data_IF_884917173785
#
_entry.id   IF_884917173785
#
_cell.length_a   1.000
_cell.length_b   1.000
_cell.length_c   1.000
_cell.angle_alpha   90.00
_cell.angle_beta   90.00
_cell.angle_gamma   90.00
#
_symmetry.space_group_name_H-M   'P 1'
#
loop_
_entity.id
_entity.type
_entity.pdbx_description
1 polymer ?
#
# COMPACT_ATOMS: atom_id res chain seq x y z
N UNK A 1 -56.53 13.65 41.61
CA UNK A 1 -56.34 13.20 40.71
C UNK A 1 -54.67 13.57 40.05
N UNK A 2 -53.75 13.27 40.74
CA UNK A 2 -52.41 12.88 39.75
C UNK A 2 -52.28 12.27 38.32
N UNK A 3 -52.29 12.46 37.58
CA UNK A 3 -52.01 11.70 36.56
C UNK A 3 -50.33 11.46 36.65
N UNK A 4 -49.64 10.13 36.88
CA UNK A 4 -48.87 9.61 36.71
C UNK A 4 -48.35 10.00 35.83
N UNK A 5 -47.09 10.54 34.95
CA UNK A 5 -46.50 10.30 33.71
C UNK A 5 -46.45 9.10 33.14
N UNK A 6 -47.19 8.91 32.21
CA UNK A 6 -46.40 7.06 31.27
C UNK A 6 -44.77 7.43 30.87
N UNK A 7 -44.03 6.72 31.40
CA UNK A 7 -42.22 6.52 30.94
C UNK A 7 -43.05 6.03 29.62
N UNK A 8 -42.50 7.33 28.64
CA UNK A 8 -41.41 7.25 27.72
C UNK A 8 -41.17 6.00 26.49
N UNK A 9 -41.21 5.11 26.19
CA UNK A 9 -40.86 4.76 25.59
C UNK A 9 -39.44 4.61 24.78
N UNK A 10 -37.50 4.60 24.88
CA UNK A 10 -37.00 5.23 24.47
C UNK A 10 -36.98 5.23 22.96
N UNK A 11 -37.06 6.44 22.18
CA UNK A 11 -37.37 6.82 20.58
C UNK A 11 -35.70 5.39 20.40
N UNK A 12 -35.85 4.69 19.38
CA UNK A 12 -34.70 4.43 18.97
C UNK A 12 -34.04 5.00 17.79
N UNK A 13 -32.47 5.74 17.98
CA UNK A 13 -32.15 6.65 17.34
C UNK A 13 -31.79 6.28 15.64
N UNK A 14 -32.54 7.36 14.85
CA UNK A 14 -32.28 7.18 13.47
C UNK A 14 -30.85 7.16 12.99
N UNK A 15 -30.24 5.81 12.59
CA UNK A 15 -29.29 5.48 12.11
C UNK A 15 -28.66 6.44 10.65
N UNK A 16 -27.70 6.94 11.00
CA UNK A 16 -26.65 8.02 10.49
C UNK A 16 -25.63 7.43 10.28
N UNK A 17 -25.14 7.71 8.92
CA UNK A 17 -23.08 7.64 8.82
C UNK A 17 -22.35 8.09 10.04
N UNK A 18 -22.73 8.66 10.46
CA UNK A 18 -21.76 9.71 11.51
C UNK A 18 -21.63 8.72 13.01
N UNK A 19 -23.18 8.28 13.53
CA UNK A 19 -23.39 8.05 14.83
C UNK A 19 -23.21 6.11 14.32
N UNK A 20 -23.31 5.62 12.83
CA UNK A 20 -23.12 4.32 13.15
C UNK A 20 -21.54 3.73 12.99
N UNK A 21 -20.62 5.03 12.66
CA UNK A 21 -19.54 4.77 12.54
C UNK A 21 -18.67 5.20 13.63
N UNK A 22 -19.19 5.92 14.47
CA UNK A 22 -18.58 5.74 15.93
C UNK A 22 -19.11 5.11 16.69
N UNK A 23 -20.55 4.15 16.83
CA UNK A 23 -20.79 3.45 17.87
C UNK A 23 -19.64 2.14 17.16
N UNK A 24 -19.41 1.88 16.18
CA UNK A 24 -18.82 0.53 15.68
C UNK A 24 -17.49 0.95 15.82
N UNK A 25 -17.00 2.12 15.61
CA UNK A 25 -15.59 2.41 16.53
C UNK A 25 -15.34 1.75 17.74
N UNK A 26 -16.59 2.40 19.01
CA UNK A 26 -16.31 1.86 20.35
C UNK A 26 -16.60 0.71 20.61
N UNK A 27 -17.12 -0.20 19.54
CA UNK A 27 -17.78 -2.10 19.77
C UNK A 27 -15.89 -2.62 19.38
N UNK A 28 -15.67 -1.90 18.42
CA UNK A 28 -14.29 -2.52 17.89
C UNK A 28 -12.84 -2.03 19.09
N UNK A 29 -13.24 -0.93 19.64
CA UNK A 29 -12.45 -0.62 21.14
C UNK A 29 -12.62 -1.41 21.76
N UNK A 30 -13.88 -2.29 22.35
CA UNK A 30 -14.30 -2.97 23.73
C UNK A 30 -13.73 -4.27 23.30
N UNK A 31 -14.43 -4.74 22.14
CA UNK A 31 -13.68 -6.11 22.27
C UNK A 31 -11.97 -6.55 22.31
N UNK A 32 -11.34 -5.28 21.75
CA UNK A 32 -9.59 -5.15 21.83
C UNK A 32 -9.07 -5.09 22.99
N UNK A 33 -9.98 -4.67 24.12
CA UNK A 33 -9.61 -3.78 25.06
C UNK A 33 -9.30 -5.35 25.93
N UNK A 34 -8.04 -5.36 26.49
CA UNK A 34 -7.76 -6.45 27.28
C UNK A 34 -7.48 -5.68 28.91
N UNK A 35 -7.94 -4.45 29.33
CA UNK A 35 -7.40 -3.75 30.57
C UNK A 35 -9.29 -4.00 30.69
N UNK A 36 -9.47 -3.92 32.46
CA UNK A 36 -10.38 -3.97 32.91
C UNK A 36 -10.60 -2.55 33.44
N UNK A 37 -12.21 -2.26 32.91
CA UNK A 37 -12.44 -0.59 33.14
C UNK A 37 -13.53 -0.39 31.84
N UNK A 38 -14.35 0.96 32.08
CA UNK A 38 -15.17 1.48 31.09
C UNK A 38 -14.35 1.77 30.00
N UNK A 39 -15.09 1.62 28.84
CA UNK A 39 -14.79 1.67 27.35
C UNK A 39 -15.18 2.73 27.03
N UNK A 40 -14.43 3.53 26.59
CA UNK A 40 -14.36 5.19 26.57
C UNK A 40 -13.47 5.31 25.05
N UNK A 41 -14.07 5.95 24.13
CA UNK A 41 -14.06 6.15 22.68
C UNK A 41 -13.84 8.20 22.87
N UNK A 42 -12.72 9.06 22.26
CA UNK A 42 -12.33 10.06 22.81
C UNK A 42 -13.08 10.59 21.30
N UNK A 43 -14.02 11.71 21.45
CA UNK A 43 -14.52 11.80 19.83
C UNK A 43 -13.46 12.99 19.46
N UNK A 44 -12.29 12.86 18.81
CA UNK A 44 -11.44 13.90 17.98
C UNK A 44 -11.44 13.77 17.03
N UNK A 45 -10.80 14.75 15.58
CA UNK A 45 -10.63 14.74 14.77
C UNK A 45 -10.19 13.34 13.63
N UNK A 46 -9.81 12.19 14.36
CA UNK A 46 -9.57 10.76 13.49
C UNK A 46 -10.52 10.14 13.66
N UNK A 47 -11.97 10.16 15.04
CA UNK A 47 -12.80 9.44 15.46
C UNK A 47 -14.40 9.79 15.11
N UNK A 48 -14.04 11.28 14.79
CA UNK A 48 -15.47 11.87 14.41
C UNK A 48 -15.04 13.73 14.28
N UNK A 49 -14.37 12.98 12.34
CA UNK A 49 -13.96 14.15 12.36
C UNK A 49 -15.11 15.48 11.48
N UNK A 50 -16.47 15.11 11.38
CA UNK A 50 -17.25 15.70 11.26
C UNK A 50 -17.34 16.82 12.65
N UNK A 51 -17.00 16.84 13.66
CA UNK A 51 -17.12 17.55 14.88
C UNK A 51 -16.71 18.52 14.51
N UNK A 52 -15.14 18.52 13.52
CA UNK A 52 -14.35 18.92 13.83
C UNK A 52 -13.93 20.29 12.35
N UNK A 53 -14.87 19.60 11.62
CA UNK A 53 -14.95 19.86 10.09
C UNK A 53 -16.37 20.39 9.66
N UNK A 54 -16.97 20.53 10.91
CA UNK A 54 -18.06 21.51 10.61
C UNK A 54 -18.13 22.79 10.11
N UNK A 55 -19.31 23.18 9.24
CA UNK A 55 -19.19 24.63 8.36
C UNK A 55 -19.35 25.49 9.31
N UNK A 56 -20.51 25.49 10.17
CA UNK A 56 -20.58 26.60 11.17
C UNK A 56 -21.30 25.34 12.44
N UNK A 57 -21.34 26.32 13.30
CA UNK A 57 -22.03 25.96 14.34
C UNK A 57 -23.42 24.91 14.61
N UNK A 58 -24.36 25.00 14.03
CA UNK A 58 -25.32 24.74 13.50
C UNK A 58 -25.43 23.19 13.50
N UNK A 59 -24.09 22.86 12.68
CA UNK A 59 -23.73 21.87 12.16
C UNK A 59 -23.23 21.07 13.57
N UNK A 60 -22.75 21.72 13.88
CA UNK A 60 -21.88 20.95 15.52
C UNK A 60 -22.69 20.87 16.38
N UNK A 61 -24.31 21.38 16.55
CA UNK A 61 -25.22 21.60 17.52
C UNK A 61 -25.88 20.14 16.75
N UNK A 62 -26.61 20.19 15.64
CA UNK A 62 -26.91 18.80 15.18
C UNK A 62 -26.55 17.40 15.59
N UNK A 63 -25.28 17.29 15.39
CA UNK A 63 -24.16 16.51 15.71
C UNK A 63 -24.38 15.89 17.14
N UNK A 64 -24.13 16.68 17.96
CA UNK A 64 -24.58 16.87 19.46
C UNK A 64 -25.79 16.28 19.65
N UNK A 65 -26.85 16.72 19.27
CA UNK A 65 -28.15 16.18 19.37
C UNK A 65 -28.15 14.69 18.94
N UNK A 66 -27.48 14.18 17.99
CA UNK A 66 -27.90 12.59 17.50
C UNK A 66 -27.00 12.29 18.53
N UNK A 67 -25.81 12.71 18.91
CA UNK A 67 -25.42 11.87 20.08
C UNK A 67 -25.52 11.95 21.67
N UNK A 68 -26.39 13.15 21.51
CA UNK A 68 -27.51 12.83 22.91
C UNK A 68 -29.03 11.91 22.73
N UNK A 69 -29.45 11.29 21.36
CA UNK A 69 -30.27 10.54 21.04
C UNK A 69 -30.04 9.59 21.43
N UNK A 70 -28.71 9.05 21.11
CA UNK A 70 -28.15 7.54 21.10
C UNK A 70 -28.04 7.58 22.72
N UNK A 71 -27.15 8.53 23.89
CA UNK A 71 -27.30 8.24 25.01
C UNK A 71 -28.61 8.03 25.56
N UNK A 72 -29.38 8.71 25.25
CA UNK A 72 -30.52 8.43 25.80
C UNK A 72 -31.17 6.87 25.86
N UNK A 73 -30.72 6.32 24.84
CA UNK A 73 -31.00 4.93 24.82
C UNK A 73 -30.40 4.19 26.18
N UNK A 74 -29.49 4.72 26.78
CA UNK A 74 -28.31 3.77 27.87
C UNK A 74 -27.55 2.95 27.49
N UNK A 75 -27.20 2.46 26.11
CA UNK A 75 -26.27 2.21 25.90
C UNK A 75 -25.19 2.28 25.57
N UNK A 76 -25.22 3.83 25.66
CA UNK A 76 -24.16 4.53 25.90
C UNK A 76 -24.27 6.17 26.55
N UNK A 77 -22.67 7.01 27.08
CA UNK A 77 -22.74 7.58 28.18
C UNK A 77 -22.18 8.85 27.20
N UNK A 78 -22.47 9.99 26.82
CA UNK A 78 -21.77 11.04 26.71
C UNK A 78 -20.61 11.46 27.84
N UNK A 79 -18.93 11.60 28.12
CA UNK A 79 -18.63 12.29 29.14
C UNK A 79 -18.21 13.36 28.64
N UNK A 80 -18.59 14.53 29.16
CA UNK A 80 -17.64 15.85 28.98
C UNK A 80 -16.60 16.15 29.72
N UNK A 81 -15.44 17.22 29.26
CA UNK A 81 -14.41 18.06 30.67
C UNK A 81 -15.43 18.89 31.46
N UNK A 82 -15.40 19.27 32.35
CA UNK A 82 -16.15 20.23 33.23
C UNK A 82 -15.96 21.82 32.31
N UNK A 83 -17.09 22.66 32.53
CA UNK A 83 -16.98 23.44 31.82
C UNK A 83 -15.82 24.75 31.94
N UNK A 84 -15.62 24.72 30.89
CA UNK A 84 -14.25 26.62 31.21
C UNK A 84 -15.57 27.58 30.40
N UNK A 85 -15.13 28.49 30.94
CA UNK A 85 -15.63 29.89 30.44
C UNK A 85 -15.22 29.82 28.92
N UNK A 86 -16.40 30.26 27.99
CA UNK A 86 -16.22 30.06 26.42
C UNK A 86 -16.08 28.82 25.74
N UNK A 87 -15.73 27.50 26.80
CA UNK A 87 -15.65 26.32 26.25
C UNK A 87 -16.73 25.43 24.88
N UNK A 88 -16.36 25.36 23.71
CA UNK A 88 -17.07 24.82 22.88
C UNK A 88 -17.26 23.30 23.28
N UNK A 89 -18.05 22.68 22.54
CA UNK A 89 -18.57 21.46 22.65
C UNK A 89 -17.16 20.62 22.23
N UNK A 90 -16.46 20.63 21.31
CA UNK A 90 -15.18 20.20 21.17
C UNK A 90 -14.38 20.68 22.09
N UNK A 91 -14.16 21.90 22.20
CA UNK A 91 -12.94 22.13 23.19
C UNK A 91 -13.14 21.39 24.89
N UNK A 92 -14.54 20.64 24.98
CA UNK A 92 -14.59 19.80 25.87
C UNK A 92 -14.33 18.59 25.75
N UNK A 93 -13.56 18.04 25.08
CA UNK A 93 -13.23 17.08 24.66
C UNK A 93 -14.47 15.59 25.19
N UNK A 94 -15.07 15.76 24.23
CA UNK A 94 -16.04 14.68 24.10
C UNK A 94 -15.53 13.29 24.67
N UNK A 95 -16.63 12.22 24.99
CA UNK A 95 -15.98 10.60 24.81
C UNK A 95 -17.00 10.40 25.13
N UNK A 96 -17.70 9.26 24.52
CA UNK A 96 -18.58 8.32 24.59
C UNK A 96 -17.95 6.59 25.29
N UNK A 97 -18.68 6.78 26.24
CA UNK A 97 -18.37 5.42 27.35
C UNK A 97 -19.56 4.17 26.96
N UNK A 98 -18.98 3.32 26.75
CA UNK A 98 -19.82 1.93 26.60
C UNK A 98 -20.65 1.44 27.86
N UNK A 99 -22.32 1.40 27.85
CA UNK A 99 -22.71 0.60 28.68
C UNK A 99 -23.01 -0.53 28.36
N UNK A 100 -23.69 -0.83 26.65
CA UNK A 100 -24.56 -2.20 27.08
C UNK A 100 -23.86 -2.22 25.40
N UNK A 101 -23.20 -3.45 25.31
CA UNK A 101 -22.59 -4.06 24.08
C UNK A 101 -23.21 -4.65 22.94
N UNK A 102 -24.53 -5.19 23.37
CA UNK A 102 -24.93 -6.16 22.66
C UNK A 102 -26.02 -5.48 21.99
N UNK A 103 -27.07 -4.50 22.82
CA UNK A 103 -28.04 -3.33 22.06
C UNK A 103 -27.23 -2.55 21.37
N UNK A 104 -26.11 -2.07 21.21
CA UNK A 104 -25.48 -1.01 20.16
C UNK A 104 -25.06 -1.94 19.93
N UNK A 105 -24.29 -3.31 19.26
CA UNK A 105 -23.92 -3.74 18.47
C UNK A 105 -25.19 -4.09 17.31
N UNK A 106 -26.31 -4.70 18.10
CA UNK A 106 -27.74 -4.79 16.83
C UNK A 106 -27.89 -3.75 16.01
N UNK A 107 -28.28 -1.93 17.13
CA UNK A 107 -28.56 -1.51 16.87
C UNK A 107 -26.75 -1.03 15.14
N UNK A 108 -26.09 -0.93 15.50
CA UNK A 108 -25.10 -0.63 14.90
C UNK A 108 -24.59 -1.82 13.19
N UNK A 109 -25.60 -2.96 13.22
CA UNK A 109 -25.05 -4.35 12.77
C UNK A 109 -23.92 -4.09 12.98
N UNK A 110 -23.08 -4.28 14.06
CA UNK A 110 -21.76 -4.96 14.19
C UNK A 110 -22.00 -6.41 14.89
N UNK A 111 -20.79 -7.09 13.40
CA UNK A 111 -20.88 -8.09 14.17
C UNK A 111 -19.77 -8.24 15.14
N UNK A 112 -19.79 -9.13 16.54
CA UNK A 112 -19.22 -9.08 16.87
C UNK A 112 -17.74 -10.01 16.24
N UNK A 113 -16.39 -10.07 17.52
CA UNK A 113 -15.43 -10.30 16.53
C UNK A 113 -15.22 -12.41 16.52
N UNK A 114 -15.97 -12.88 17.75
CA UNK A 114 -15.83 -13.91 18.21
C UNK A 114 -17.32 -14.78 16.64
N UNK A 115 -17.99 -13.72 16.54
CA UNK A 115 -19.20 -14.18 15.25
C UNK A 115 -18.85 -14.14 13.56
N UNK A 116 -17.32 -13.56 13.59
CA UNK A 116 -16.90 -13.13 12.37
C UNK A 116 -16.26 -14.51 11.47
N UNK A 117 -16.62 -14.59 10.58
CA UNK A 117 -16.08 -15.83 9.91
C UNK A 117 -14.87 -16.64 9.88
N UNK A 118 -14.21 -15.38 10.34
CA UNK A 118 -12.52 -15.67 10.01
C UNK A 118 -12.42 -16.63 11.49
N UNK A 119 -12.68 -16.07 12.46
CA UNK A 119 -12.81 -16.45 13.69
C UNK A 119 -13.72 -17.98 14.27
N UNK A 120 -15.09 -18.31 13.65
CA UNK A 120 -15.26 -19.52 13.59
C UNK A 120 -14.58 -20.51 12.98
N UNK A 121 -14.14 -20.15 11.44
CA UNK A 121 -13.20 -20.87 10.82
C UNK A 121 -11.70 -21.28 11.16
N UNK A 122 -11.34 -20.51 12.22
CA UNK A 122 -9.94 -20.86 12.83
C UNK A 122 -10.42 -21.84 14.42
N UNK A 123 -11.82 -21.77 14.70
CA UNK A 123 -12.23 -22.40 15.14
C UNK A 123 -12.19 -23.93 14.80
N UNK A 124 -12.92 -23.90 13.87
CA UNK A 124 -13.40 -25.34 12.80
C UNK A 124 -11.55 -25.70 12.02
N UNK A 125 -10.71 -25.19 12.02
CA UNK A 125 -9.06 -25.27 11.25
C UNK A 125 -8.62 -25.95 12.51
N UNK A 126 -8.60 -25.27 13.70
CA UNK A 126 -7.85 -25.98 14.68
C UNK A 126 -8.29 -27.76 14.98
N UNK A 127 -9.80 -27.51 14.95
CA UNK A 127 -10.62 -28.88 15.25
C UNK A 127 -9.96 -29.73 14.14
N UNK A 128 -9.49 -29.41 13.02
CA UNK A 128 -9.58 -30.49 11.43
C UNK A 128 -8.11 -30.93 11.58
N UNK A 129 -7.16 -29.83 12.16
CA UNK A 129 -5.86 -30.62 12.55
C UNK A 129 -5.67 -31.05 13.55
N UNK A 130 -6.55 -31.12 15.12
CA UNK A 130 -6.30 -31.92 15.83
C UNK A 130 -6.59 -33.31 15.41
N UNK A 131 -7.85 -33.41 15.00
CA UNK A 131 -8.30 -34.59 14.45
C UNK A 131 -7.54 -35.24 12.88
N UNK A 132 -6.69 -34.56 12.51
CA UNK A 132 -5.86 -34.96 11.36
C UNK A 132 -4.83 -34.20 11.33
N UNK A 133 -3.65 -34.51 12.00
CA UNK A 133 -2.16 -33.95 12.30
C UNK A 133 -1.29 -33.89 10.89
N UNK A 134 -1.81 -35.22 10.08
CA UNK A 134 -1.17 -34.90 9.02
C UNK A 134 -1.53 -34.01 7.81
N UNK A 135 -2.56 -33.24 7.45
CA UNK A 135 -3.39 -32.57 7.03
C UNK A 135 -2.68 -30.87 7.44
N UNK A 136 -2.38 -30.98 8.67
CA UNK A 136 -1.97 -29.82 9.13
C UNK A 136 -0.13 -29.21 9.03
N UNK A 137 0.43 -28.08 9.40
CA UNK A 137 1.69 -27.47 9.59
C UNK A 137 2.55 -28.80 10.79
N UNK A 138 3.31 -28.63 10.42
CA UNK A 138 4.48 -28.91 12.00
C UNK A 138 4.17 -27.99 12.52
N UNK A 139 3.81 -26.71 12.70
CA UNK A 139 3.55 -25.23 13.77
C UNK A 139 2.34 -24.75 13.92
N UNK A 140 1.67 -25.75 14.08
CA UNK A 140 0.31 -25.31 13.78
C UNK A 140 -0.51 -24.26 14.82
N UNK A 141 -0.18 -24.57 15.81
CA UNK A 141 -0.47 -22.92 16.72
C UNK A 141 -0.04 -21.56 16.10
N UNK A 142 1.19 -21.65 16.10
CA UNK A 142 2.34 -20.69 15.20
C UNK A 142 1.58 -20.16 14.22
N UNK A 143 0.81 -20.93 13.10
CA UNK A 143 -0.24 -20.65 12.14
C UNK A 143 -1.33 -20.21 12.24
N UNK A 144 -1.84 -20.88 13.41
CA UNK A 144 -3.33 -19.89 13.75
C UNK A 144 -3.31 -19.02 14.12
N UNK A 145 -1.87 -17.98 14.97
CA UNK A 145 -1.95 -16.97 15.59
C UNK A 145 -1.47 -15.99 14.53
N UNK A 146 -0.49 -16.58 13.28
CA UNK A 146 -0.29 -15.54 12.31
C UNK A 146 -1.43 -15.18 11.34
N UNK A 147 -2.39 -16.55 11.14
CA UNK A 147 -3.89 -15.77 10.97
C UNK A 147 -4.68 -15.03 11.78
N UNK A 148 -4.72 -15.30 13.16
CA UNK A 148 -5.21 -14.37 13.75
C UNK A 148 -5.34 -12.76 13.65
N UNK A 149 -4.05 -12.73 13.44
CA UNK A 149 -3.37 -11.37 13.16
C UNK A 149 -3.59 -10.60 11.87
N UNK A 150 -3.57 -11.64 10.85
CA UNK A 150 -3.16 -11.72 9.43
C UNK A 150 -4.68 -12.35 8.63
N UNK A 151 -5.14 -12.05 9.02
CA UNK A 151 -6.56 -12.63 8.16
C UNK A 151 -6.91 -12.94 7.02
N UNK A 152 -7.38 -13.69 6.08
CA UNK A 152 -7.59 -14.15 4.85
C UNK A 152 -8.57 -13.68 4.13
N UNK A 153 -9.71 -12.21 4.26
CA UNK A 153 -10.65 -11.54 3.91
C UNK A 153 -11.04 -12.32 2.68
N UNK A 154 -10.24 -12.79 1.79
CA UNK A 154 -11.08 -12.92 0.26
C UNK A 154 -11.37 -13.79 0.69
N UNK A 155 -11.30 -14.91 1.73
CA UNK A 155 -12.00 -16.09 1.54
C UNK A 155 -13.79 -16.26 2.55
N UNK A 156 -13.43 -15.13 2.85
CA UNK A 156 -15.22 -14.85 3.49
C UNK A 156 -15.90 -15.06 2.48
N UNK A 157 -17.17 -16.15 2.74
CA UNK A 157 -18.59 -16.42 1.99
C UNK A 157 -17.72 -17.72 1.90
N UNK A 158 -16.69 -18.35 1.54
CA UNK A 158 -16.15 -20.07 1.25
C UNK A 158 -17.10 -20.47 2.89
N UNK A 159 -17.58 -21.85 2.77
CA UNK A 159 -17.80 -22.55 3.29
C UNK A 159 -16.70 -23.12 4.17
N UNK A 160 -16.54 -23.22 5.67
CA UNK A 160 -15.27 -23.85 6.24
C UNK A 160 -14.57 -24.73 5.93
N UNK A 161 -15.23 -26.29 5.69
CA UNK A 161 -14.43 -26.95 5.19
C UNK A 161 -13.92 -26.68 3.61
N UNK A 162 -14.42 -25.51 2.62
CA UNK A 162 -13.57 -25.53 1.32
C UNK A 162 -12.60 -24.46 2.16
N UNK A 163 -12.88 -23.55 2.59
CA UNK A 163 -11.45 -22.91 3.27
C UNK A 163 -10.14 -24.12 3.57
N UNK A 164 -10.82 -24.51 4.54
CA UNK A 164 -9.65 -25.41 5.15
C UNK A 164 -8.86 -26.72 4.75
N UNK A 165 -10.13 -27.04 3.31
CA UNK A 165 -9.14 -27.77 2.09
C UNK A 165 -8.40 -26.82 0.98
N UNK A 166 -8.73 -25.71 1.04
CA UNK A 166 -7.76 -25.00 0.03
C UNK A 166 -6.46 -24.71 0.69
N UNK A 167 -6.40 -24.59 2.09
CA UNK A 167 -5.52 -24.00 3.20
C UNK A 167 -4.45 -25.80 3.60
N UNK A 168 -5.26 -26.54 3.13
CA UNK A 168 -4.51 -27.91 3.08
C UNK A 168 -4.00 -28.84 1.94
N UNK A 169 -4.39 -27.91 0.37
CA UNK A 169 -3.95 -28.38 -0.86
C UNK A 169 -2.35 -27.40 -0.78
N UNK A 170 -2.67 -25.84 -0.09
CA UNK A 170 -1.59 -25.08 0.09
C UNK A 170 -0.51 -26.02 1.01
N UNK A 171 -0.67 -26.37 1.96
CA UNK A 171 0.66 -27.32 3.19
C UNK A 171 0.91 -27.97 2.22
N UNK A 172 0.27 -29.02 1.35
CA UNK A 172 0.74 -30.09 0.74
C UNK A 172 1.46 -29.79 -0.81
N UNK A 173 1.37 -28.76 -1.33
CA UNK A 173 1.85 -28.08 -2.27
C UNK A 173 3.18 -27.45 -1.69
N UNK A 174 3.30 -27.02 -0.82
CA UNK A 174 4.30 -26.41 0.30
C UNK A 174 5.52 -27.37 0.27
N UNK A 175 5.00 -28.59 0.78
CA UNK A 175 6.00 -29.47 1.35
C UNK A 175 6.08 -30.40 -0.13
N UNK A 176 5.55 -30.35 -1.54
CA UNK A 176 6.15 -31.15 -2.20
C UNK A 176 6.99 -30.57 -2.73
N UNK A 177 7.63 -29.10 -2.51
CA UNK A 177 8.98 -28.42 -2.61
C UNK A 177 9.02 -28.30 -4.24
N UNK A 178 7.83 -27.93 -5.29
CA UNK A 178 8.06 -28.25 -6.59
C UNK A 178 7.94 -26.71 -6.46
N UNK A 179 9.16 -25.77 -7.52
CA UNK A 179 8.92 -24.53 -7.85
C UNK A 179 7.49 -24.06 -8.69
N UNK A 180 6.75 -23.46 -8.36
CA UNK A 180 5.56 -22.83 -8.96
C UNK A 180 5.38 -21.17 -8.74
N UNK A 181 4.75 -20.88 -9.51
CA UNK A 181 4.54 -18.87 -9.69
C UNK A 181 3.33 -18.80 -8.58
N UNK A 182 3.86 -17.47 -7.48
CA UNK A 182 2.94 -17.67 -6.85
C UNK A 182 1.45 -17.63 -6.71
N UNK A 183 1.51 -16.67 -8.14
CA UNK A 183 -0.39 -16.23 -8.22
C UNK A 183 -1.03 -17.31 -8.80
N UNK A 184 -0.09 -18.23 -9.92
CA UNK A 184 -0.72 -19.58 -10.52
C UNK A 184 -1.19 -20.21 -8.93
N UNK A 185 -0.10 -20.51 -7.99
CA UNK A 185 -0.26 -21.50 -6.94
C UNK A 185 -1.45 -21.00 -6.54
N UNK A 186 -1.57 -19.79 -5.53
CA UNK A 186 -2.92 -18.79 -5.42
C UNK A 186 -4.24 -19.10 -5.93
N UNK A 187 -3.87 -19.00 -7.54
CA UNK A 187 -5.04 -19.14 -8.31
C UNK A 187 -5.68 -20.77 -8.35
N UNK A 188 -4.67 -21.68 -8.24
CA UNK A 188 -5.13 -23.40 -8.60
C UNK A 188 -5.82 -23.24 -6.81
N UNK A 189 -5.06 -22.71 -5.73
CA UNK A 189 -4.82 -23.35 -4.49
C UNK A 189 -6.58 -23.18 -3.73
N UNK A 190 -6.62 -21.63 -4.30
CA UNK A 190 -7.95 -20.42 -4.00
C UNK A 190 -9.09 -20.14 -4.83
N UNK A 191 -9.40 -21.04 -5.70
CA UNK A 191 -10.65 -21.22 -6.51
C UNK A 191 -10.76 -20.03 -7.16
N UNK A 192 -9.00 -19.45 -8.35
CA UNK A 192 -9.14 -18.91 -8.76
C UNK A 192 -8.37 -17.20 -7.97
N UNK A 193 -8.57 -16.98 -6.95
CA UNK A 193 -7.35 -15.76 -5.85
C UNK A 193 -6.63 -15.97 -6.40
N UNK A 194 -5.87 -15.14 -7.08
CA UNK A 194 -4.54 -15.21 -7.94
C UNK A 194 -3.42 -14.28 -6.75
N UNK A 195 -4.21 -13.28 -6.35
CA UNK A 195 -3.95 -12.45 -5.15
C UNK A 195 -4.31 -12.87 -3.60
N UNK A 196 -4.16 -13.78 -3.47
CA UNK A 196 -4.72 -14.05 -2.57
C UNK A 196 -3.36 -14.02 -1.29
N UNK A 197 -2.17 -14.76 -2.18
CA UNK A 197 -0.60 -14.87 -1.38
C UNK A 197 -0.03 -13.73 -1.90
N UNK A 198 -0.08 -12.68 -2.27
CA UNK A 198 0.51 -11.49 -2.36
C UNK A 198 0.37 -10.88 -1.35
N UNK A 199 2.09 -10.58 -0.47
CA UNK A 199 2.41 -10.64 0.29
C UNK A 199 2.12 -10.99 1.83
N UNK A 200 2.32 -12.38 1.37
CA UNK A 200 1.86 -13.83 2.53
C UNK A 200 3.47 -14.51 2.98
N UNK A 201 4.32 -13.69 2.65
CA UNK A 201 5.88 -14.72 2.80
C UNK A 201 5.99 -15.33 4.11
N UNK A 202 5.52 -15.32 4.90
CA UNK A 202 5.36 -15.60 5.95
C UNK A 202 4.47 -16.33 6.48
N UNK A 203 3.22 -16.44 6.03
CA UNK A 203 2.02 -17.81 5.81
C UNK A 203 3.17 -18.48 5.28
N UNK A 204 3.65 -18.96 3.91
CA UNK A 204 4.63 -19.61 3.10
C UNK A 204 4.89 -20.63 4.03
N UNK A 205 6.15 -19.75 4.44
CA UNK A 205 7.45 -20.35 5.15
C UNK A 205 6.65 -20.87 6.43
N UNK A 206 5.42 -20.60 7.02
CA UNK A 206 5.21 -21.23 8.75
C UNK A 206 4.49 -22.54 7.97
N UNK A 207 4.34 -22.83 6.84
CA UNK A 207 3.41 -23.66 6.40
C UNK A 207 4.53 -24.58 5.66
N UNK A 208 5.88 -24.26 5.47
CA UNK A 208 7.16 -25.10 5.18
C UNK A 208 7.06 -25.16 3.89
N UNK A 209 7.20 -23.89 3.16
CA UNK A 209 7.42 -23.58 2.04
C UNK A 209 9.12 -23.56 1.99
N UNK A 210 9.85 -23.91 0.59
CA UNK A 210 11.59 -24.11 0.73
C UNK A 210 11.65 -22.48 0.01
N UNK A 211 12.67 -22.14 0.97
CA UNK A 211 13.14 -20.81 -0.20
C UNK A 211 12.94 -20.83 -1.60
N UNK A 212 12.39 -19.56 -2.13
CA UNK A 212 11.89 -19.49 -3.97
C UNK A 212 11.21 -20.60 -4.32
N UNK A 213 10.75 -21.20 -3.38
CA UNK A 213 9.49 -22.33 -4.11
C UNK A 213 8.48 -21.35 -5.05
N UNK A 214 7.86 -20.27 -4.19
CA UNK A 214 6.80 -19.76 -5.08
C UNK A 214 7.47 -18.41 -5.46
N UNK A 215 8.08 -18.66 -7.04
CA UNK A 215 8.26 -17.63 -7.54
C UNK A 215 7.37 -16.44 -7.77
N UNK A 216 8.09 -14.88 -7.98
CA UNK A 216 6.90 -13.99 -8.25
C UNK A 216 7.33 -13.92 -9.61
N UNK A 217 5.82 -13.27 -10.51
CA UNK A 217 6.14 -13.09 -11.92
C UNK A 217 7.51 -11.93 -12.16
N UNK A 218 7.87 -12.75 -13.13
CA UNK A 218 9.35 -11.64 -13.72
C UNK A 218 8.81 -10.18 -13.89
N UNK A 219 9.72 -9.50 -13.73
CA UNK A 219 9.65 -8.01 -13.76
C UNK A 219 9.70 -8.21 -15.84
N UNK A 220 8.96 -7.40 -16.19
CA UNK A 220 9.00 -7.00 -17.69
C UNK A 220 9.73 -5.71 -17.61
N UNK A 221 11.72 -5.85 -18.31
CA UNK A 221 11.79 -4.45 -18.86
C UNK A 221 11.33 -4.35 -20.05
N UNK A 222 11.41 -3.53 -20.89
CA UNK A 222 11.14 -2.70 -22.01
C UNK A 222 12.42 -1.96 -22.23
N UNK A 223 12.70 -2.24 -22.94
CA UNK A 223 14.41 -1.63 -23.19
C UNK A 223 14.45 -0.67 -24.57
N UNK A 224 15.30 0.10 -24.90
CA UNK A 224 15.42 0.88 -25.85
C UNK A 224 17.09 1.08 -25.96
N UNK A 225 18.07 0.54 -26.26
CA UNK A 225 19.26 0.78 -26.55
C UNK A 225 19.95 2.19 -27.39
N UNK A 226 20.54 3.00 -27.04
CA UNK A 226 21.56 3.76 -28.41
C UNK A 226 21.29 3.11 -29.28
N UNK A 227 21.30 4.18 -30.32
CA UNK A 227 21.45 3.56 -31.67
C UNK A 227 23.24 3.20 -31.71
N UNK A 228 24.19 2.04 -32.49
CA UNK A 228 24.86 1.84 -32.73
C UNK A 228 25.93 3.22 -33.10
N UNK A 229 25.40 3.75 -33.97
CA UNK A 229 26.42 4.99 -34.23
C UNK A 229 26.75 6.45 -33.35
N UNK A 230 25.64 6.09 -32.04
CA UNK A 230 26.21 7.11 -30.75
C UNK A 230 26.89 6.57 -29.99
N UNK A 231 27.21 5.35 -29.88
CA UNK A 231 27.81 4.24 -29.14
C UNK A 231 29.26 3.68 -29.50
N UNK A 232 29.80 4.26 -30.52
CA UNK A 232 31.05 3.45 -31.12
C UNK A 232 31.22 1.84 -31.58
N UNK A 233 30.95 1.03 -30.26
CA UNK A 233 31.40 -0.36 -29.56
C UNK A 233 29.89 -1.05 -29.70
N UNK A 234 28.91 -0.44 -29.86
CA UNK A 234 27.89 -0.77 -29.40
C UNK A 234 27.11 -1.11 -27.71
N UNK A 235 27.84 -0.48 -26.83
CA UNK A 235 27.42 -0.66 -25.41
C UNK A 235 26.67 1.08 -25.57
N UNK A 236 26.02 1.12 -24.07
CA UNK A 236 25.74 2.13 -23.58
C UNK A 236 26.51 3.37 -22.77
N UNK A 237 26.55 4.19 -22.27
CA UNK A 237 27.05 5.05 -21.20
C UNK A 237 26.68 5.22 -20.07
N UNK A 238 25.31 4.65 -19.80
CA UNK A 238 24.38 5.02 -18.75
C UNK A 238 23.47 3.93 -18.76
N UNK A 239 22.48 4.35 -17.48
CA UNK A 239 21.04 3.67 -18.04
C UNK A 239 20.01 4.40 -16.76
N UNK A 240 19.24 4.45 -17.58
CA UNK A 240 18.02 5.83 -17.46
C UNK A 240 16.64 4.79 -17.04
N UNK A 241 16.20 4.06 -16.21
CA UNK A 241 14.89 4.13 -15.63
C UNK A 241 13.62 5.19 -15.70
N UNK A 242 12.50 4.49 -16.88
CA UNK A 242 11.39 5.94 -16.92
C UNK A 242 10.59 4.92 -16.28
N UNK A 243 10.15 5.80 -15.64
CA UNK A 243 8.32 4.92 -14.93
C UNK A 243 7.01 5.18 -15.45
N UNK A 244 7.07 6.13 -16.56
CA UNK A 244 6.17 6.05 -16.98
C UNK A 244 6.17 5.51 -18.74
N UNK A 245 5.16 4.90 -19.28
CA UNK A 245 5.46 4.36 -20.58
C UNK A 245 5.36 5.07 -22.28
N UNK A 246 4.67 6.46 -21.47
CA UNK A 246 4.88 7.56 -22.90
C UNK A 246 6.12 8.29 -23.04
N UNK A 247 6.06 8.61 -21.46
CA UNK A 247 7.23 9.59 -21.31
C UNK A 247 8.75 8.32 -22.08
N UNK A 248 8.53 7.12 -21.71
CA UNK A 248 9.78 6.16 -22.12
C UNK A 248 10.11 6.14 -23.81
N UNK A 249 8.53 5.94 -24.74
CA UNK A 249 8.55 5.85 -25.74
C UNK A 249 8.88 7.74 -26.41
N UNK A 250 8.23 8.12 -25.92
CA UNK A 250 8.92 9.52 -26.54
C UNK A 250 10.53 9.61 -26.52
N UNK A 251 11.19 9.79 -24.90
CA UNK A 251 12.08 9.90 -24.84
C UNK A 251 13.24 8.57 -25.94
N UNK A 252 12.61 7.66 -26.35
CA UNK A 252 13.48 6.70 -27.21
C UNK A 252 12.99 6.98 -28.67
N UNK A 253 12.11 8.09 -29.13
CA UNK A 253 11.97 8.70 -30.46
C UNK A 253 12.95 9.95 -30.53
N UNK A 254 13.12 10.36 -29.60
CA UNK A 254 13.58 12.31 -29.62
C UNK A 254 15.10 11.60 -29.82
N UNK A 255 15.48 10.32 -28.57
CA UNK A 255 16.91 10.53 -28.47
C UNK A 255 17.68 11.96 -28.69
N UNK A 256 17.58 12.89 -27.62
CA UNK A 256 18.09 14.26 -27.39
C UNK A 256 19.44 14.30 -26.79
N UNK A 257 20.36 14.93 -27.19
CA UNK A 257 21.87 14.81 -26.27
C UNK A 257 22.17 14.44 -24.94
N UNK A 258 21.13 14.92 -23.99
CA UNK A 258 21.13 14.65 -22.51
C UNK A 258 21.01 13.03 -22.25
N UNK A 259 20.31 11.90 -23.51
CA UNK A 259 20.13 11.15 -23.29
C UNK A 259 20.74 9.80 -24.49
N UNK A 260 20.83 10.65 -25.58
CA UNK A 260 21.34 9.93 -26.87
C UNK A 260 22.02 8.51 -26.72
N UNK A 261 23.34 8.46 -25.57
CA UNK A 261 23.61 6.91 -25.71
C UNK A 261 23.29 6.47 -24.06
N UNK A 262 22.28 6.55 -23.97
CA UNK A 262 21.84 6.00 -22.98
C UNK A 262 21.32 5.02 -23.16
N UNK A 263 20.89 3.46 -22.36
CA UNK A 263 20.25 2.43 -22.40
C UNK A 263 18.66 3.16 -21.03
N UNK A 264 17.58 3.21 -22.40
CA UNK A 264 16.51 3.43 -21.51
C UNK A 264 15.59 2.24 -21.36
N UNK A 265 15.11 2.09 -20.25
CA UNK A 265 14.49 0.72 -19.37
C UNK A 265 13.47 1.25 -18.76
N UNK A 266 12.01 0.90 -19.24
CA UNK A 266 10.52 0.86 -18.54
C UNK A 266 10.66 -0.26 -17.73
N UNK A 267 9.85 -0.21 -16.68
CA UNK A 267 9.32 -1.75 -16.07
C UNK A 267 8.35 -1.49 -15.56
N UNK A 268 7.30 -2.44 -16.60
CA UNK A 268 6.04 -2.21 -16.14
C UNK A 268 5.79 -2.71 -14.44
N UNK A 269 5.30 -1.87 -14.13
CA UNK A 269 4.85 -2.50 -12.45
C UNK A 269 6.27 -2.65 -11.18
N UNK A 270 6.80 -1.68 -11.47
CA UNK A 270 8.14 -1.54 -10.24
C UNK A 270 7.70 -1.02 -8.94
N UNK A 271 6.23 -1.58 -9.09
CA UNK A 271 6.42 -1.11 -7.52
C UNK A 271 6.67 -2.97 -6.70
N UNK A 272 7.68 -3.23 -5.82
CA UNK A 272 7.62 -4.22 -4.90
C UNK A 272 8.97 -4.99 -4.59
N UNK A 273 9.68 -4.79 -5.74
CA UNK A 273 11.04 -5.34 -5.58
C UNK A 273 12.25 -5.35 -6.53
N UNK A 274 12.93 -4.20 -6.45
CA UNK A 274 13.59 -3.56 -7.57
C UNK A 274 14.81 -5.08 -7.20
N UNK A 275 15.38 -5.66 -6.28
CA UNK A 275 16.03 -6.70 -6.26
C UNK A 275 15.39 -7.62 -7.38
N UNK A 276 14.80 -8.18 -7.68
CA UNK A 276 14.16 -8.96 -8.76
C UNK A 276 14.98 -8.70 -10.26
N UNK A 277 15.31 -7.69 -10.11
CA UNK A 277 15.59 -6.90 -11.70
C UNK A 277 17.16 -7.72 -11.44
N UNK A 278 17.96 -7.79 -10.38
CA UNK A 278 19.58 -8.38 -11.00
C UNK A 278 18.86 -10.11 -10.96
N UNK A 279 18.06 -10.45 -11.37
CA UNK A 279 18.42 -11.91 -11.72
C UNK A 279 17.31 -12.32 -12.92
N UNK A 280 17.99 -13.44 -13.53
CA UNK A 280 17.56 -13.81 -14.93
C UNK A 280 15.86 -14.45 -14.26
N UNK A 281 15.66 -15.09 -13.46
CA UNK A 281 14.47 -15.87 -13.53
C UNK A 281 13.59 -14.75 -12.68
N UNK A 282 13.84 -13.42 -11.86
CA UNK A 282 13.02 -12.19 -11.61
C UNK A 282 12.99 -11.02 -12.64
N UNK A 283 13.29 -11.27 -13.80
CA UNK A 283 13.33 -10.34 -14.39
C UNK A 283 13.55 -10.52 -16.16
N UNK A 284 12.71 -10.12 -17.41
CA UNK A 284 12.80 -10.54 -18.65
C UNK A 284 12.91 -10.09 -19.41
N UNK A 285 13.67 -9.26 -20.67
CA UNK A 285 14.09 -8.72 -21.27
C UNK A 285 13.37 -8.25 -22.54
N UNK A 286 13.00 -7.16 -22.87
CA UNK A 286 12.42 -6.80 -23.88
C UNK A 286 12.70 -5.65 -24.85
N UNK A 287 13.39 -6.19 -26.23
CA UNK A 287 13.99 -4.75 -26.69
C UNK A 287 13.00 -3.79 -27.46
N UNK A 288 12.49 -2.45 -27.43
CA UNK A 288 11.95 -2.27 -28.25
C UNK A 288 11.77 -2.64 -30.31
N UNK A 289 10.82 -2.41 -30.79
CA UNK A 289 11.05 -2.89 -32.36
C UNK A 289 11.78 -2.58 -32.86
N UNK A 290 12.29 -1.42 -32.89
CA UNK A 290 13.07 -0.72 -33.84
C UNK A 290 14.66 -0.70 -33.50
N UNK A 291 14.72 -1.71 -31.68
CA UNK A 291 16.28 -2.06 -31.37
C UNK A 291 17.21 -3.03 -31.92
N UNK A 292 18.62 -2.41 -31.84
CA UNK A 292 19.41 -3.62 -32.56
C UNK A 292 19.62 -4.99 -31.47
N UNK A 293 19.29 -6.02 -31.39
CA UNK A 293 19.35 -7.01 -30.62
C UNK A 293 20.26 -7.82 -30.52
N UNK A 294 21.62 -6.41 -30.72
CA UNK A 294 23.16 -7.10 -30.85
C UNK A 294 23.17 -6.35 -29.19
N UNK A 295 22.83 -5.89 -29.05
CA UNK A 295 22.90 -4.94 -27.69
C UNK A 295 22.54 -5.92 -26.55
N UNK A 296 21.66 -6.74 -26.88
CA UNK A 296 20.96 -7.64 -25.35
C UNK A 296 22.45 -8.36 -24.89
N UNK A 297 23.43 -8.80 -25.20
CA UNK A 297 24.24 -9.31 -24.81
C UNK A 297 25.41 -8.78 -23.77
N UNK A 298 25.33 -7.34 -24.35
CA UNK A 298 26.08 -6.18 -22.99
C UNK A 298 24.75 -5.41 -21.90
N UNK A 299 23.86 -5.61 -22.21
CA UNK A 299 22.26 -5.37 -21.17
C UNK A 299 22.34 -6.51 -20.39
N UNK A 300 22.81 -7.72 -20.79
CA UNK A 300 22.73 -9.28 -19.98
C UNK A 300 23.83 -9.11 -18.83
N UNK A 301 24.75 -9.15 -19.53
CA UNK A 301 25.98 -8.56 -18.55
C UNK A 301 26.07 -7.90 -17.67
N UNK A 302 25.58 -6.88 -17.87
CA UNK A 302 25.34 -5.31 -16.95
C UNK A 302 24.51 -5.60 -16.19
N UNK A 303 23.44 -6.20 -16.23
CA UNK A 303 22.06 -6.39 -15.64
C UNK A 303 22.16 -7.79 -14.73
N UNK A 304 23.16 -8.98 -15.13
CA UNK A 304 23.04 -10.20 -14.54
C UNK A 304 24.57 -10.34 -13.57
N UNK A 305 25.69 -10.06 -14.30
CA UNK A 305 26.72 -10.82 -13.97
C UNK A 305 27.75 -9.49 -13.40
N UNK A 306 27.28 -8.01 -13.46
CA UNK A 306 27.98 -7.31 -12.21
C UNK A 306 28.40 -7.05 -11.53
N UNK A 307 27.79 -8.00 -10.08
CA UNK A 307 28.62 -8.01 -9.02
C UNK A 307 29.59 -8.71 -8.92
N UNK A 308 30.61 -8.26 -8.42
CA UNK A 308 31.97 -8.91 -7.70
C UNK A 308 31.57 -10.38 -6.88
N UNK A 309 32.80 -11.33 -7.08
CA UNK A 309 32.38 -12.10 -6.37
C UNK A 309 32.07 -11.85 -4.39
N UNK A 310 32.47 -10.61 -4.08
CA UNK A 310 31.83 -10.04 -2.78
C UNK A 310 30.80 -9.29 -3.17
N UNK A 311 29.64 -9.30 -3.86
CA UNK A 311 28.43 -8.45 -3.53
C UNK A 311 28.50 -6.92 -3.89
N UNK A 312 29.72 -6.61 -4.44
CA UNK A 312 30.24 -5.01 -4.51
C UNK A 312 29.43 -5.21 -6.12
N UNK A 313 29.15 -4.05 -6.27
CA UNK A 313 28.91 -3.56 -7.82
C UNK A 313 30.10 -3.00 -8.89
N UNK A 314 30.15 -3.94 -9.84
CA UNK A 314 31.30 -2.79 -10.38
C UNK A 314 30.61 -1.86 -11.23
N UNK A 315 30.79 -0.51 -10.65
CA UNK A 315 30.38 0.78 -11.56
C UNK A 315 30.56 0.91 -12.81
N UNK A 316 30.27 0.20 -13.79
CA UNK A 316 30.27 0.30 -15.34
C UNK A 316 29.40 1.17 -15.88
N UNK A 317 27.96 1.62 -15.21
CA UNK A 317 27.41 2.61 -15.80
C UNK A 317 26.64 3.18 -14.84
N UNK A 318 26.58 4.70 -14.74
CA UNK A 318 26.06 5.39 -13.85
C UNK A 318 24.53 5.28 -14.44
N UNK A 319 23.67 4.76 -12.95
CA UNK A 319 22.11 4.43 -13.01
C UNK A 319 21.13 5.66 -12.47
N UNK A 320 20.06 6.01 -13.31
CA UNK A 320 19.35 7.13 -13.11
C UNK A 320 17.85 6.42 -13.01
N UNK A 321 17.22 7.50 -12.49
CA UNK A 321 15.69 7.16 -12.11
C UNK A 321 14.84 8.25 -12.81
N UNK A 322 13.73 8.44 -13.78
CA UNK A 322 12.56 9.53 -13.29
C UNK A 322 11.75 8.89 -13.76
N UNK A 323 10.79 9.51 -12.82
CA UNK A 323 9.14 9.34 -12.51
C UNK A 323 8.78 10.70 -12.27
N UNK A 324 7.51 10.33 -11.44
CA UNK A 324 6.29 11.24 -11.17
C UNK A 324 7.33 11.94 -9.86
N UNK A 325 7.22 13.24 -9.68
CA UNK A 325 7.55 13.81 -8.91
C UNK A 325 6.68 13.67 -7.58
N UNK A 326 6.54 13.04 -7.19
CA UNK A 326 6.11 12.27 -5.85
C UNK A 326 6.20 11.08 -4.72
N UNK A 327 5.58 11.01 -3.90
CA UNK A 327 6.32 10.41 -2.85
C UNK A 327 6.17 8.89 -3.61
N UNK A 328 5.17 8.71 -4.31
CA UNK A 328 5.83 7.22 -4.79
C UNK A 328 6.60 6.91 -6.06
N UNK A 329 7.26 7.69 -6.40
CA UNK A 329 8.48 8.39 -7.83
C UNK A 329 9.82 8.27 -6.20
N UNK A 330 9.40 8.89 -5.64
CA UNK A 330 10.54 9.15 -4.62
C UNK A 330 10.81 7.41 -3.91
N UNK A 331 10.10 6.69 -3.59
CA UNK A 331 10.01 5.41 -2.81
C UNK A 331 10.47 4.28 -4.12
N UNK A 332 10.11 4.83 -5.31
CA UNK A 332 10.96 3.79 -6.46
C UNK A 332 12.40 3.98 -6.53
N UNK A 333 12.76 5.17 -6.62
CA UNK A 333 14.21 5.98 -6.28
C UNK A 333 14.97 4.93 -5.31
N UNK A 334 14.34 5.05 -4.21
CA UNK A 334 14.87 4.66 -2.41
C UNK A 334 14.78 3.09 -2.75
N UNK A 335 14.19 2.47 -3.74
CA UNK A 335 14.06 0.83 -3.81
C UNK A 335 15.43 0.09 -5.08
N UNK A 336 15.32 1.23 -5.95
CA UNK A 336 16.46 1.09 -6.70
C UNK A 336 17.33 1.04 -6.27
N UNK A 337 17.89 1.92 -5.31
CA UNK A 337 19.19 2.09 -4.43
C UNK A 337 19.68 0.91 -3.90
N UNK A 338 18.29 0.28 -3.17
CA UNK A 338 18.89 -0.75 -2.60
C UNK A 338 19.95 -1.69 -3.13
N UNK A 339 19.30 -1.62 -5.02
CA UNK A 339 20.11 -2.75 -5.94
C UNK A 339 21.07 -2.08 -6.68
N UNK A 340 21.16 -0.73 -7.16
CA UNK A 340 22.12 -0.22 -7.34
C UNK A 340 22.20 1.36 -6.54
N UNK A 341 23.77 0.91 -6.07
CA UNK A 341 23.80 2.11 -4.74
C UNK A 341 24.22 3.42 -5.37
N UNK A 342 24.37 3.12 -6.52
CA UNK A 342 25.09 4.71 -7.61
C UNK A 342 23.82 5.40 -7.87
N UNK A 343 22.43 4.49 -7.96
CA UNK A 343 21.28 5.04 -9.00
C UNK A 343 20.92 6.66 -8.13
N UNK A 344 20.89 7.77 -9.07
CA UNK A 344 20.23 9.12 -8.34
C UNK A 344 18.97 9.18 -9.31
N UNK A 345 18.13 10.53 -9.35
CA UNK A 345 17.71 11.25 -9.94
C UNK A 345 17.94 11.65 -11.10
N UNK A 346 17.48 11.16 -11.60
CA UNK A 346 17.76 11.93 -13.28
C UNK A 346 17.25 13.69 -13.39
N UNK A 347 18.51 14.39 -13.39
CA UNK A 347 18.44 15.95 -13.29
C UNK A 347 17.61 16.65 -14.22
N UNK A 348 17.97 16.08 -15.40
CA UNK A 348 17.39 17.16 -16.53
C UNK A 348 15.75 16.79 -16.55
N UNK A 349 15.32 15.67 -16.43
CA UNK A 349 13.67 15.59 -16.14
C UNK A 349 13.78 16.75 -14.46
N UNK A 350 13.83 16.01 -13.49
CA UNK A 350 13.87 16.47 -12.77
C UNK A 350 13.59 18.07 -12.65
N UNK A 351 14.61 18.53 -12.60
CA UNK A 351 15.14 20.01 -12.61
C UNK A 351 13.76 20.28 -13.27
N UNK A 352 13.36 20.04 -14.60
CA UNK A 352 12.24 20.13 -15.37
C UNK A 352 10.75 20.46 -14.48
N UNK A 353 10.68 19.40 -13.87
CA UNK A 353 9.34 19.45 -12.98
C UNK A 353 9.32 19.78 -11.78
N UNK A 354 10.05 20.49 -11.46
CA UNK A 354 10.38 20.74 -10.13
C UNK A 354 10.45 22.67 -10.29
N UNK A 355 10.73 22.59 -11.10
CA UNK A 355 10.57 24.70 -11.94
C UNK A 355 9.12 24.11 -12.13
N UNK A 356 8.29 23.72 -13.22
CA UNK A 356 6.95 23.98 -13.14
C UNK A 356 6.11 23.73 -11.31
N UNK A 357 6.13 22.86 -10.80
CA UNK A 357 6.22 22.60 -9.54
C UNK A 357 6.38 24.07 -8.88
N UNK A 358 7.45 24.27 -8.96
CA UNK A 358 7.51 25.72 -8.30
C UNK A 358 7.06 26.96 -8.35
N UNK A 359 6.71 27.20 -9.93
CA UNK A 359 5.75 28.09 -10.35
C UNK A 359 4.19 28.02 -10.18
N UNK A 360 4.25 27.09 -9.21
CA UNK A 360 2.58 26.60 -9.54
C UNK A 360 1.80 25.58 -9.37
N UNK A 361 2.37 25.00 -10.77
CA UNK A 361 1.91 23.76 -11.57
C UNK A 361 1.32 22.64 -10.63
N UNK A 362 1.24 21.62 -11.52
CA UNK A 362 0.90 20.01 -10.36
C UNK A 362 -0.42 20.16 -9.81
N UNK A 363 -0.60 19.15 -9.44
CA UNK A 363 -2.16 18.70 -8.24
C UNK A 363 -1.76 18.73 -6.85
N UNK A 364 -2.97 18.85 -6.17
CA UNK A 364 -2.09 18.39 -5.08
C UNK A 364 -2.91 16.51 -5.13
N UNK A 365 -2.61 16.04 -3.75
CA UNK A 365 -2.36 14.37 -3.82
C UNK A 365 -3.94 13.70 -3.94
N UNK A 366 -4.98 14.27 -3.44
CA UNK A 366 -6.65 14.26 -3.42
C UNK A 366 -7.15 14.09 -4.26
N UNK A 367 -6.46 15.26 -5.44
CA UNK A 367 -7.58 14.98 -7.16
C UNK A 367 -6.61 14.22 -8.07
N UNK A 368 -5.78 13.34 -7.78
CA UNK A 368 -5.14 12.55 -8.01
C UNK A 368 -5.14 11.07 -7.82
N UNK A 369 -6.30 10.37 -6.71
CA UNK A 369 -6.10 9.80 -5.94
C UNK A 369 -4.76 9.50 -5.40
N UNK A 370 -3.70 10.29 -5.29
CA UNK A 370 -2.90 9.68 -4.11
C UNK A 370 -2.47 10.15 -2.44
N UNK A 371 -3.43 10.31 -2.44
CA UNK A 371 -3.84 10.96 -1.14
C UNK A 371 -3.37 9.67 -0.03
N UNK A 372 -3.40 8.98 -0.06
CA UNK A 372 -2.43 7.63 0.56
C UNK A 372 -1.18 7.25 0.41
N UNK A 373 -0.32 8.21 -0.45
CA UNK A 373 1.58 8.70 -0.50
C UNK A 373 1.41 8.41 0.73
N UNK A 374 2.39 8.35 1.13
CA UNK A 374 3.56 7.93 2.58
C UNK A 374 5.25 9.16 2.04
N UNK A 375 4.94 9.99 2.55
CA UNK A 375 6.24 10.42 2.63
C UNK A 375 7.44 9.44 2.87
N UNK A 376 8.70 9.27 1.96
CA UNK A 376 9.72 8.13 2.54
C UNK A 376 10.69 9.00 3.18
N UNK A 377 10.59 10.17 3.88
CA UNK A 377 11.77 10.80 4.81
C UNK A 377 12.91 11.21 4.01
N UNK A 378 13.64 10.18 3.40
CA UNK A 378 14.77 9.63 2.35
C UNK A 378 14.70 8.86 1.60
N UNK A 379 15.50 9.02 0.34
CA UNK A 379 15.65 8.24 -0.62
C UNK A 379 17.02 7.96 -0.54
N UNK A 380 18.14 8.65 0.05
CA UNK A 380 19.22 8.05 -0.03
C UNK A 380 20.15 8.86 -1.29
N UNK A 381 19.14 9.79 -1.69
CA UNK A 381 19.74 10.06 -3.21
C UNK A 381 20.34 11.98 -3.00
N UNK A 382 21.27 11.97 -2.69
CA UNK A 382 21.49 13.93 -2.22
C UNK A 382 20.51 14.68 -3.10
N UNK A 383 20.43 14.60 -4.69
CA UNK A 383 19.80 15.42 -5.02
C UNK A 383 18.10 15.50 -4.80
N UNK A 384 17.75 14.18 -4.75
CA UNK A 384 16.16 13.46 -4.40
C UNK A 384 16.27 14.26 -3.01
N UNK A 385 17.23 14.36 -2.14
CA UNK A 385 16.72 14.56 -0.44
C UNK A 385 16.93 15.82 -0.22
N UNK A 386 17.91 16.53 -0.75
CA UNK A 386 18.28 18.25 -1.04
C UNK A 386 17.59 19.06 -1.45
N UNK A 387 16.48 18.26 -2.40
CA UNK A 387 16.16 19.41 -3.36
C UNK A 387 14.82 18.97 -3.48
N UNK A 388 14.33 17.39 -4.30
CA UNK A 388 13.41 17.55 -4.45
C UNK A 388 12.16 17.18 -3.58
N UNK A 389 12.62 16.09 -2.04
CA UNK A 389 11.90 16.09 -0.95
C UNK A 389 11.49 17.24 -0.17
N UNK A 390 12.11 18.57 -0.36
CA UNK A 390 11.84 19.57 0.80
C UNK A 390 11.13 20.79 -0.38
N UNK A 391 10.57 20.65 -1.86
CA UNK A 391 9.80 21.18 -2.46
C UNK A 391 8.49 20.39 -2.48
N UNK A 392 8.23 19.31 -2.36
CA UNK A 392 7.54 18.56 -2.01
C UNK A 392 6.90 18.71 -1.06
N UNK A 393 7.47 18.57 0.22
CA UNK A 393 6.77 19.01 1.43
C UNK A 393 6.08 20.26 1.38
N UNK A 394 7.08 21.50 1.08
CA UNK A 394 6.79 22.72 0.80
C UNK A 394 5.45 23.29 0.29
N UNK A 395 5.23 22.53 -1.00
CA UNK A 395 4.52 23.12 -2.36
C UNK A 395 2.93 21.96 -1.75
N UNK A 396 2.94 20.82 -1.12
CA UNK A 396 1.82 19.91 -0.84
C UNK A 396 1.10 19.75 -2.27
N UNK A 397 1.88 19.60 -3.18
CA UNK A 397 1.57 19.41 -4.84
C UNK A 397 2.23 18.36 -5.37
N UNK A 398 2.05 17.38 -6.13
CA UNK A 398 2.82 16.43 -7.04
C UNK A 398 2.91 17.09 -8.65
N UNK A 399 3.55 16.40 -9.26
CA UNK A 399 3.57 16.53 -10.81
C UNK A 399 4.01 15.48 -11.35
N UNK A 400 2.88 14.49 -12.41
CA UNK A 400 2.97 13.72 -13.12
C UNK A 400 4.23 13.85 -14.27
N UNK A 401 4.59 12.98 -14.86
CA UNK A 401 6.35 12.18 -15.56
C UNK A 401 5.61 13.06 -16.85
N UNK A 402 4.57 12.68 -16.95
CA UNK A 402 4.07 13.58 -18.45
C UNK A 402 3.96 14.53 -18.81
N UNK A 403 3.86 15.69 -17.73
CA UNK A 403 4.68 17.32 -17.93
C UNK A 403 5.92 17.52 -18.45
N UNK A 404 6.85 16.55 -18.44
CA UNK A 404 8.00 16.52 -19.47
C UNK A 404 7.80 15.80 -20.68
N UNK A 405 8.32 17.05 -21.89
CA UNK A 405 8.18 17.33 -23.14
C UNK A 405 9.64 16.92 -23.92
N UNK A 406 10.23 15.75 -24.09
CA UNK A 406 11.76 15.76 -24.57
C UNK A 406 11.74 16.87 -25.90
N UNK A 407 11.00 16.57 -26.79
CA UNK A 407 11.20 18.23 -27.45
C UNK A 407 11.39 19.37 -27.07
N UNK A 408 11.05 19.35 -25.95
CA UNK A 408 11.78 21.06 -25.57
C UNK A 408 12.75 21.15 -24.86
N UNK A 409 13.30 20.05 -24.63
CA UNK A 409 14.65 20.06 -23.82
C UNK A 409 15.76 20.94 -24.62
N UNK A 410 15.39 20.23 -26.18
CA UNK A 410 16.70 20.36 -27.39
C UNK A 410 16.75 21.37 -27.79
N UNK A 411 15.62 22.67 -27.26
CA UNK A 411 15.78 24.27 -27.90
C UNK A 411 15.99 24.92 -26.79
N UNK A 412 16.91 24.70 -25.49
CA UNK A 412 16.76 25.65 -24.45
C UNK A 412 18.19 26.15 -24.23
N UNK A 413 18.60 26.20 -25.50
CA UNK A 413 19.35 26.82 -25.67
C UNK A 413 19.59 28.23 -26.11
N UNK A 414 18.96 29.15 -25.74
CA UNK A 414 18.91 30.51 -26.72
C UNK A 414 18.12 31.71 -25.30
#
# INVERSE_FOLDING_TARGET
MDATPTPSVPTVPTRNPFLLRVARRLLAKAERSTTPGPIRLGLDRKTAAELYDAVDAEQVQLLRMQLEDLCATKWVVLRLEPLRTFASFTDRKPRLELCDFDALAAWADYVPLAQRWQRQWQVHLAAHWAEHPEAGPAEAITVLDYLARNPLTQMEGLSWDEATRSLSALIALCRAGRTVALREASAQVFQGRSKLLDHRDELLRLLGAAPGQFAESPIQLLLAPPAPDCVGDGTFKGVLFVENLITFEHMADVRAPEWVDTLLAYAAGFRGSARRLRTRAGCRLYLRASAPTTSLPAIETWLFEGLTENGGILPQHPVHFFGDLDYAGMQILASLREVFPCAGAWRPGYAHLARMLAAGGGHRPEHAAKAQQVDPEHTSCAYADDELLPLLRKQGRFMDQEAFYPDKIAGWET
#
